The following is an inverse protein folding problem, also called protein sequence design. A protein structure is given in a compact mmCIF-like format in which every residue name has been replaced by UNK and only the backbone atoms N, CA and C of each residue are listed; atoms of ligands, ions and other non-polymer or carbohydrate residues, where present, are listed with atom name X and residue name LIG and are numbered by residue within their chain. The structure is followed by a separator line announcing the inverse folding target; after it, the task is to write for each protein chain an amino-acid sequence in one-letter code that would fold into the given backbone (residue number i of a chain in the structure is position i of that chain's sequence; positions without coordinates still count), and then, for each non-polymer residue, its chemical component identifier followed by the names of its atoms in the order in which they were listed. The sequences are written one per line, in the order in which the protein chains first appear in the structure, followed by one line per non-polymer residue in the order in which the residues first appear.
data_IF_789961300848
#
_entry.id   IF_789961300848
#
_cell.length_a   1.000
_cell.length_b   1.000
_cell.length_c   1.000
_cell.angle_alpha   90.00
_cell.angle_beta   90.00
_cell.angle_gamma   90.00
#
_symmetry.space_group_name_H-M   'P 1'
#
loop_
_entity.id
_entity.type
_entity.pdbx_description
1 polymer ?
#
# COMPACT_ATOMS: atom_id res chain seq x y z
N UNK A 1 -12.86 -33.82 -12.48
CA UNK A 1 -13.20 -33.56 -11.48
C UNK A 1 -13.29 -32.18 -11.14
N UNK A 2 -14.47 -31.69 -11.42
CA UNK A 2 -14.90 -29.93 -11.37
C UNK A 2 -14.31 -29.44 -9.77
N UNK A 3 -13.76 -29.24 -9.97
CA UNK A 3 -13.27 -27.99 -8.81
C UNK A 3 -13.89 -27.15 -8.52
N UNK A 4 -15.01 -27.10 -7.58
CA UNK A 4 -15.71 -25.99 -7.37
C UNK A 4 -14.97 -24.87 -7.20
N UNK A 5 -15.24 -23.66 -8.05
CA UNK A 5 -14.12 -22.97 -7.91
C UNK A 5 -14.49 -22.24 -6.49
N UNK A 6 -13.81 -22.04 -5.53
CA UNK A 6 -13.95 -22.06 -3.80
C UNK A 6 -13.93 -19.98 -4.22
N UNK A 7 -15.02 -19.55 -3.00
CA UNK A 7 -15.26 -18.21 -3.82
C UNK A 7 -14.73 -17.36 -2.01
N UNK A 8 -14.39 -16.22 -1.99
CA UNK A 8 -13.51 -15.55 -0.76
C UNK A 8 -14.61 -14.55 -0.48
N UNK A 9 -14.60 -14.23 0.49
CA UNK A 9 -15.61 -13.32 1.03
C UNK A 9 -14.67 -12.70 2.45
N UNK A 10 -15.21 -11.49 2.71
CA UNK A 10 -14.15 -10.45 3.96
C UNK A 10 -15.85 -10.07 4.69
N UNK A 11 -15.84 -10.53 5.91
CA UNK A 11 -17.02 -9.30 6.76
C UNK A 11 -16.44 -8.09 7.52
N UNK A 12 -16.78 -6.80 7.14
CA UNK A 12 -16.07 -5.91 7.97
C UNK A 12 -16.56 -5.77 9.35
N UNK A 13 -16.09 -5.65 10.06
CA UNK A 13 -15.96 -5.98 11.77
C UNK A 13 -16.60 -4.82 12.14
N UNK A 14 -17.43 -3.65 11.62
CA UNK A 14 -17.77 -2.44 11.82
C UNK A 14 -18.85 -2.67 11.44
N UNK A 15 -19.35 -2.91 9.93
CA UNK A 15 -20.63 -3.18 9.35
C UNK A 15 -21.03 -4.76 8.79
N UNK A 16 -21.06 -5.18 9.34
CA UNK A 16 -20.86 -7.15 9.30
C UNK A 16 -21.80 -7.05 7.76
N UNK A 17 -21.57 -6.49 7.37
CA UNK A 17 -21.34 -6.49 5.81
C UNK A 17 -20.13 -7.54 5.26
N UNK A 18 -20.89 -8.56 4.05
CA UNK A 18 -20.08 -9.46 3.83
C UNK A 18 -19.46 -9.08 2.06
N UNK A 19 -18.08 -9.01 1.72
CA UNK A 19 -17.71 -8.30 0.65
C UNK A 19 -16.80 -9.40 -0.03
N UNK A 20 -17.19 -10.02 -1.31
CA UNK A 20 -16.65 -10.69 -2.08
C UNK A 20 -14.54 -10.07 -2.19
N UNK A 21 -14.03 -11.36 -2.35
CA UNK A 21 -12.97 -10.74 -2.15
C UNK A 21 -12.51 -11.34 -3.20
N UNK A 22 -11.68 -10.82 -4.58
CA UNK A 22 -11.31 -11.39 -5.29
C UNK A 22 -10.21 -10.41 -6.11
N UNK A 23 -9.00 -10.85 -6.72
CA UNK A 23 -7.56 -10.00 -7.29
C UNK A 23 -8.46 -8.78 -7.83
N UNK A 24 -9.61 -8.52 -8.96
CA UNK A 24 -9.76 -7.08 -9.66
C UNK A 24 -10.47 -6.27 -7.99
N UNK A 25 -11.32 -6.66 -7.26
CA UNK A 25 -11.92 -5.93 -6.46
C UNK A 25 -10.65 -5.37 -5.65
N UNK A 26 -9.45 -6.32 -4.86
CA UNK A 26 -8.35 -6.04 -4.17
C UNK A 26 -7.76 -4.75 -4.71
N UNK A 27 -7.39 -4.70 -6.10
CA UNK A 27 -6.82 -3.91 -6.75
C UNK A 27 -7.70 -2.31 -6.89
N UNK A 28 -9.06 -2.98 -6.82
CA UNK A 28 -9.70 -0.87 -7.38
C UNK A 28 -10.30 -0.91 -5.93
N UNK A 29 -10.44 -1.59 -4.87
CA UNK A 29 -10.71 -0.67 -3.50
C UNK A 29 -9.34 -0.28 -2.82
N UNK A 30 -9.31 0.45 -2.29
CA UNK A 30 -8.44 1.06 -0.75
C UNK A 30 -8.88 2.71 -0.15
N UNK A 31 -8.20 3.23 0.04
CA UNK A 31 -8.45 4.60 0.73
C UNK A 31 -7.14 5.58 0.02
N UNK A 32 -7.83 6.69 0.36
CA UNK A 32 -7.10 7.81 -0.12
C UNK A 32 -6.22 8.60 1.17
N UNK A 33 -4.93 8.68 0.90
CA UNK A 33 -4.08 9.12 2.18
C UNK A 33 -4.15 10.56 1.73
N UNK A 34 -4.35 11.32 2.36
CA UNK A 34 -4.16 13.04 1.85
C UNK A 34 -3.01 13.65 2.78
N UNK A 35 -1.75 13.76 1.68
CA UNK A 35 -0.54 14.84 2.33
C UNK A 35 -0.42 15.76 2.30
N UNK A 36 0.56 16.87 2.98
CA UNK A 36 0.48 18.29 2.78
C UNK A 36 1.62 18.45 1.67
N UNK A 37 1.14 19.23 0.72
CA UNK A 37 2.29 19.58 -0.55
C UNK A 37 3.13 20.01 0.37
N UNK A 38 3.89 20.58 1.70
CA UNK A 38 4.95 20.36 2.06
C UNK A 38 5.52 19.34 2.39
N UNK A 39 5.35 18.55 2.54
CA UNK A 39 5.80 16.80 3.20
C UNK A 39 5.97 16.08 2.00
N UNK A 40 5.41 16.38 0.64
CA UNK A 40 5.84 15.88 -0.68
C UNK A 40 7.83 15.07 -0.80
N UNK A 41 8.48 16.10 -0.31
CA UNK A 41 9.77 15.55 -0.34
C UNK A 41 9.71 14.54 0.32
N UNK A 42 9.41 14.81 1.84
CA UNK A 42 9.80 13.25 2.43
C UNK A 42 9.28 11.92 2.09
N UNK A 43 7.93 12.45 1.29
CA UNK A 43 7.14 11.14 0.78
C UNK A 43 7.93 10.73 -0.29
N UNK A 44 8.86 11.42 -1.70
CA UNK A 44 9.03 11.11 -2.33
C UNK A 44 10.51 10.57 -2.27
N UNK A 45 10.89 10.68 -1.02
CA UNK A 45 12.20 9.91 -0.46
C UNK A 45 11.93 8.24 -0.14
N UNK A 46 10.61 8.52 0.98
CA UNK A 46 9.97 7.47 1.26
C UNK A 46 9.51 6.31 0.32
N UNK A 47 8.75 6.88 -0.94
CA UNK A 47 8.20 6.22 -1.80
C UNK A 47 9.55 5.74 -2.78
N UNK A 48 10.66 5.96 -2.92
CA UNK A 48 11.62 5.56 -3.79
C UNK A 48 12.81 4.59 -2.94
N UNK A 49 12.48 4.67 -1.06
CA UNK A 49 13.35 3.27 -0.71
C UNK A 49 12.38 2.56 -0.41
N UNK A 50 11.10 2.53 -0.67
CA UNK A 50 9.77 1.34 -0.85
C UNK A 50 9.74 0.54 -2.12
N UNK A 51 9.85 1.28 -3.22
CA UNK A 51 10.28 1.06 -4.36
C UNK A 51 11.56 0.05 -4.41
N UNK A 52 12.53 0.58 -4.08
CA UNK A 52 14.00 0.04 -4.20
C UNK A 52 13.50 -1.51 -3.34
N UNK A 53 13.18 -1.70 -2.09
CA UNK A 53 12.66 -2.15 -0.96
C UNK A 53 11.78 -3.41 -1.97
N UNK A 54 11.28 -3.15 -2.81
CA UNK A 54 10.64 -4.53 -3.14
C UNK A 54 11.00 -4.95 -4.18
N UNK A 55 11.43 -3.96 -5.11
CA UNK A 55 12.27 -4.37 -6.29
C UNK A 55 13.87 -5.69 -5.85
N UNK A 56 14.05 -5.40 -4.80
CA UNK A 56 15.35 -6.07 -4.55
C UNK A 56 14.88 -7.40 -3.72
N UNK A 57 13.58 -7.25 -3.15
CA UNK A 57 12.18 -8.72 -2.25
C UNK A 57 12.36 -9.74 -3.42
N UNK A 58 11.91 -8.73 -4.61
CA UNK A 58 11.18 -9.43 -5.98
C UNK A 58 11.92 -10.75 -6.24
N UNK A 59 13.31 -10.46 -6.32
CA UNK A 59 14.59 -11.24 -6.71
C UNK A 59 14.85 -12.26 -5.75
N UNK A 60 14.12 -12.35 -4.42
CA UNK A 60 14.46 -13.28 -3.31
C UNK A 60 13.01 -13.73 -2.95
N UNK A 61 12.24 -13.60 -3.53
CA UNK A 61 11.06 -14.49 -3.32
C UNK A 61 10.82 -15.83 -4.45
N UNK A 62 10.09 -16.61 -4.22
CA UNK A 62 9.29 -17.34 -5.29
C UNK A 62 8.91 -16.68 -6.06
N UNK A 63 8.53 -17.56 -7.69
CA UNK A 63 8.53 -16.74 -9.14
C UNK A 63 6.71 -16.78 -8.90
N UNK A 64 5.93 -17.23 -8.27
CA UNK A 64 4.85 -17.17 -7.62
C UNK A 64 3.99 -15.76 -7.06
N UNK A 65 5.37 -15.41 -6.13
CA UNK A 65 5.38 -14.14 -5.54
C UNK A 65 5.77 -13.08 -6.35
N UNK A 66 6.66 -13.40 -6.81
CA UNK A 66 7.55 -12.14 -7.86
C UNK A 66 6.72 -10.89 -8.26
N UNK A 67 5.48 -11.49 -9.17
CA UNK A 67 4.66 -10.64 -9.81
C UNK A 67 4.46 -9.43 -8.29
N UNK A 68 3.59 -9.62 -7.49
CA UNK A 68 3.32 -9.36 -6.16
C UNK A 68 4.17 -8.11 -5.81
N UNK A 69 5.33 -8.50 -5.62
CA UNK A 69 6.26 -7.43 -5.18
C UNK A 69 6.50 -6.64 -6.40
N UNK A 70 6.42 -7.28 -7.13
CA UNK A 70 6.92 -5.44 -8.97
C UNK A 70 5.75 -4.91 -8.65
N UNK A 71 4.25 -5.34 -8.51
CA UNK A 71 3.13 -4.51 -8.79
C UNK A 71 3.55 -3.22 -7.35
N UNK A 72 3.80 -3.83 -6.51
CA UNK A 72 3.76 -3.17 -5.32
C UNK A 72 4.74 -2.00 -5.11
N UNK A 73 5.96 -2.56 -5.87
CA UNK A 73 7.17 -1.44 -6.53
C UNK A 73 6.56 -0.86 -7.37
N UNK A 74 6.17 -1.12 -8.74
CA UNK A 74 5.50 0.49 -9.21
C UNK A 74 4.39 0.51 -8.98
N UNK A 75 3.57 0.44 -7.94
CA UNK A 75 2.84 1.53 -7.25
C UNK A 75 3.71 2.61 -6.48
N UNK A 76 4.97 2.54 -5.98
CA UNK A 76 5.41 3.70 -5.19
C UNK A 76 6.23 4.80 -6.40
N UNK A 77 7.13 3.33 -7.30
CA UNK A 77 7.53 4.18 -8.16
C UNK A 77 6.67 5.44 -9.16
N UNK A 78 5.10 5.15 -9.64
CA UNK A 78 4.52 5.74 -10.00
C UNK A 78 4.03 6.78 -9.46
N UNK A 79 3.38 6.53 -8.02
CA UNK A 79 3.35 7.53 -6.99
C UNK A 79 4.35 8.17 -6.68
N UNK A 80 5.78 8.09 -6.48
CA UNK A 80 6.67 9.35 -6.40
C UNK A 80 6.98 9.93 -7.83
N UNK A 81 6.67 9.34 -8.90
CA UNK A 81 7.04 9.98 -10.16
C UNK A 81 5.90 11.21 -10.32
N UNK A 82 4.15 11.22 -9.87
CA UNK A 82 3.14 11.82 -9.96
C UNK A 82 3.51 12.78 -9.01
N UNK A 83 4.46 12.50 -7.52
CA UNK A 83 4.29 13.09 -6.57
C UNK A 83 5.37 14.39 -7.21
N UNK A 84 6.53 13.68 -7.84
CA UNK A 84 7.41 14.89 -8.58
C UNK A 84 6.90 16.22 -9.53
N UNK A 85 6.19 15.48 -9.99
CA UNK A 85 5.24 16.64 -11.63
C UNK A 85 4.17 17.39 -10.28
N UNK A 86 3.87 17.09 -9.26
CA UNK A 86 2.85 17.52 -8.43
C UNK A 86 3.93 19.03 -7.80
N UNK A 87 4.98 18.68 -7.53
CA UNK A 87 5.91 19.68 -6.80
C UNK A 87 6.09 20.34 -7.46
N UNK A 88 6.01 20.71 -9.04
CA UNK A 88 6.94 21.73 -9.99
C UNK A 88 5.71 23.45 -9.61
N UNK A 89 5.93 23.65 -9.94
CA UNK A 89 5.60 25.19 -9.62
C UNK A 89 4.83 25.76 -10.29
N UNK A 90 4.21 25.02 -10.58
CA UNK A 90 2.75 25.00 -12.31
C UNK A 90 1.54 24.44 -11.04
N UNK A 91 1.68 23.80 -10.76
CA UNK A 91 0.45 23.22 -9.50
C UNK A 91 0.10 24.40 -8.52
N UNK A 92 -1.16 24.67 -8.07
CA UNK A 92 -1.77 25.33 -7.07
C UNK A 92 -2.32 24.32 -5.71
N UNK A 93 -1.84 23.31 -6.28
CA UNK A 93 -2.27 21.71 -5.11
C UNK A 93 -2.21 22.31 -3.97
N UNK A 94 -2.65 22.42 -2.70
CA UNK A 94 -2.06 22.45 -1.49
C UNK A 94 -2.06 20.63 -0.96
N UNK A 95 -2.32 20.19 -1.62
CA UNK A 95 -1.99 18.59 -0.89
C UNK A 95 -2.65 17.93 -1.93
N UNK A 96 -1.57 16.57 -1.95
CA UNK A 96 -1.74 15.62 -3.16
C UNK A 96 -1.78 14.13 -1.62
N UNK A 97 -2.65 13.40 -2.97
CA UNK A 97 -3.66 12.51 -2.73
C UNK A 97 -2.69 11.25 -3.16
N UNK A 98 -2.57 10.28 -1.98
CA UNK A 98 -2.04 8.93 -2.37
C UNK A 98 -3.16 7.76 -2.18
N UNK A 99 -3.75 7.39 -4.11
CA UNK A 99 -4.83 6.41 -3.89
C UNK A 99 -4.46 5.02 -3.59
N UNK A 100 -3.89 4.78 -2.21
CA UNK A 100 -3.63 3.28 -1.52
C UNK A 100 -4.75 1.87 -1.86
N UNK A 101 -4.57 1.25 -2.70
CA UNK A 101 -5.15 0.10 -2.66
C UNK A 101 -5.14 -0.80 -1.76
N UNK A 102 -6.80 -1.79 -1.04
CA UNK A 102 -5.92 -3.17 -0.55
C UNK A 102 -5.00 -3.78 -0.45
N UNK A 103 -4.51 -3.93 -1.41
CA UNK A 103 -3.39 -4.96 -1.91
C UNK A 103 -2.22 -4.46 -1.48
N UNK A 104 -1.97 -3.08 -1.41
CA UNK A 104 -0.29 -2.01 -1.42
C UNK A 104 -0.58 -2.08 -0.02
N UNK A 105 -1.87 -1.74 0.29
CA UNK A 105 -1.83 -1.57 1.87
C UNK A 105 -1.51 -2.69 2.85
N UNK A 106 -1.86 -4.16 2.42
CA UNK A 106 -1.51 -5.12 2.70
C UNK A 106 -0.47 -5.24 3.11
N UNK A 107 0.64 -5.03 2.13
CA UNK A 107 2.09 -5.20 1.74
C UNK A 107 2.66 -4.03 3.02
N UNK A 108 2.33 -2.77 2.97
CA UNK A 108 3.02 -2.08 3.85
C UNK A 108 2.39 -1.53 5.47
N UNK A 109 1.27 -3.06 5.69
CA UNK A 109 1.02 -3.22 6.78
C UNK A 109 2.03 -4.68 7.38
N UNK A 110 2.02 -5.52 6.68
CA UNK A 110 2.99 -6.56 6.58
C UNK A 110 4.48 -6.24 6.94
N UNK A 111 4.74 -5.40 5.91
CA UNK A 111 6.60 -5.17 6.13
C UNK A 111 6.86 -3.87 7.05
N UNK A 112 5.45 -3.58 7.91
CA UNK A 112 5.79 -2.30 9.10
C UNK A 112 6.32 -1.21 8.09
N UNK A 113 5.82 -0.48 7.44
CA UNK A 113 6.78 0.31 6.34
C UNK A 113 6.64 1.60 6.92
N UNK A 114 6.40 1.92 7.44
CA UNK A 114 6.66 3.55 8.46
C UNK A 114 7.18 2.75 9.46
N UNK A 115 7.53 1.76 10.43
CA UNK A 115 8.42 1.59 11.54
C UNK A 115 9.70 1.63 11.26
N UNK A 116 9.79 0.53 10.10
CA UNK A 116 11.45 0.98 8.89
C UNK A 116 12.08 2.07 8.77
N UNK A 117 11.70 3.36 8.37
CA UNK A 117 11.39 4.81 8.28
C UNK A 117 11.81 5.21 9.71
N UNK A 118 10.90 4.97 10.87
CA UNK A 118 10.83 5.60 12.35
C UNK A 118 12.83 5.17 12.55
N UNK A 119 13.03 4.18 12.27
CA UNK A 119 13.77 3.78 13.18
C UNK A 119 15.39 4.40 12.28
N UNK A 120 15.25 4.63 10.78
CA UNK A 120 16.13 5.64 10.14
C UNK A 120 16.12 6.92 10.81
N UNK A 121 15.18 7.30 10.93
CA UNK A 121 14.56 9.04 11.33
C UNK A 121 14.76 9.28 12.87
N UNK A 122 14.85 8.69 14.02
CA UNK A 122 14.95 8.64 15.10
C UNK A 122 15.78 10.26 15.79
N UNK A 123 16.68 9.98 14.86
CA UNK A 123 17.42 11.23 14.92
C UNK A 123 17.20 12.93 14.22
N UNK A 124 16.02 13.06 14.34
CA UNK A 124 15.70 14.26 12.88
C UNK A 124 14.32 14.53 13.72
N UNK A 125 13.67 15.43 14.94
CA UNK A 125 12.93 15.44 15.46
C UNK A 125 11.56 16.14 14.45
N UNK A 126 12.01 17.18 13.66
CA UNK A 126 10.90 17.34 12.85
C UNK A 126 10.30 16.54 11.63
N UNK A 127 11.25 15.55 11.22
CA UNK A 127 10.42 14.28 10.63
C UNK A 127 9.54 12.99 11.03
N UNK A 128 9.76 13.16 12.62
CA UNK A 128 9.47 12.22 13.13
C UNK A 128 8.30 12.22 13.56
N UNK A 129 7.76 13.69 13.93
CA UNK A 129 6.58 14.22 13.83
C UNK A 129 5.53 13.81 12.83
N UNK A 130 6.29 14.30 11.63
CA UNK A 130 5.34 13.78 9.95
C UNK A 130 5.53 12.41 9.93
N UNK A 131 6.58 11.57 9.89
CA UNK A 131 5.78 10.19 10.37
C UNK A 131 4.57 9.45 10.85
N UNK A 132 5.42 10.24 12.46
CA UNK A 132 4.04 9.90 12.87
C UNK A 132 2.60 10.08 12.66
N UNK A 133 2.36 10.95 12.52
CA UNK A 133 1.28 12.13 11.73
C UNK A 133 0.32 10.91 10.55
N UNK A 134 0.90 10.63 9.69
CA UNK A 134 0.91 10.20 8.58
C UNK A 134 0.85 8.82 8.89
N UNK A 135 1.34 7.79 9.51
CA UNK A 135 1.45 6.41 10.28
C UNK A 135 -0.04 6.42 10.85
N UNK A 136 -0.65 7.22 11.85
CA UNK A 136 -1.60 7.06 12.07
C UNK A 136 -2.72 7.57 11.21
N UNK A 137 -3.17 8.33 10.55
CA UNK A 137 -3.72 8.21 9.31
C UNK A 137 -3.76 7.17 8.20
N UNK A 138 -2.62 6.61 8.32
CA UNK A 138 -2.50 5.31 7.35
C UNK A 138 -3.26 4.35 8.24
N UNK A 139 -3.40 4.27 9.75
CA UNK A 139 -3.63 3.01 10.31
C UNK A 139 -5.06 3.26 10.89
N UNK A 140 -5.53 4.17 11.06
CA UNK A 140 -6.63 4.91 11.09
C UNK A 140 -7.71 3.92 10.04
N UNK A 141 -6.92 4.12 8.45
CA UNK A 141 -8.04 3.89 7.13
C UNK A 141 -7.53 2.45 7.02
N UNK A 142 -6.54 1.96 6.92
CA UNK A 142 -6.44 0.61 6.80
C UNK A 142 -6.84 -0.52 7.62
N UNK A 143 -7.50 -1.36 6.99
CA UNK A 143 -7.81 -2.50 7.86
C UNK A 143 -6.88 -4.04 8.37
N UNK A 144 -6.44 -3.96 9.28
CA UNK A 144 -5.62 -4.74 9.27
C UNK A 144 -6.03 -6.68 9.36
N UNK A 145 -7.62 -6.42 9.52
CA UNK A 145 -7.72 -7.74 9.53
C UNK A 145 -7.92 -8.11 7.82
N UNK A 146 -8.87 -7.33 7.11
CA UNK A 146 -8.66 -7.46 5.50
C UNK A 146 -7.22 -7.59 5.09
N UNK A 147 -6.30 -6.90 5.67
CA UNK A 147 -4.77 -7.12 4.93
C UNK A 147 -4.23 -8.15 5.44
N UNK A 148 -4.50 -9.28 6.66
CA UNK A 148 -4.03 -10.54 7.00
C UNK A 148 -4.59 -11.34 5.71
N UNK A 149 -6.34 -11.06 5.87
CA UNK A 149 -6.64 -11.89 4.41
C UNK A 149 -6.70 -12.25 3.48
N UNK A 150 -6.19 -10.73 2.76
CA UNK A 150 -5.41 -11.08 1.48
C UNK A 150 -4.27 -11.60 1.28
N UNK A 151 -2.80 -11.37 2.39
CA UNK A 151 -1.88 -11.95 1.98
C UNK A 151 -2.27 -13.38 2.43
N UNK A 152 -2.93 -14.23 2.76
CA UNK A 152 -3.01 -15.50 3.24
C UNK A 152 -3.21 -16.11 2.37
N UNK A 153 -4.65 -15.40 1.06
CA UNK A 153 -4.66 -16.05 0.23
C UNK A 153 -4.78 -15.59 -1.01
N UNK A 154 -3.62 -14.87 -1.42
CA UNK A 154 -3.89 -13.88 -2.38
C UNK A 154 -3.04 -14.83 -3.69
N UNK A 155 -2.69 -15.98 -3.51
CA UNK A 155 -2.56 -16.95 -4.64
C UNK A 155 -3.36 -17.54 -5.32
N UNK A 156 -4.58 -17.77 -4.36
CA UNK A 156 -6.22 -18.31 -4.80
C UNK A 156 -7.26 -17.13 -5.54
N UNK A 157 -6.74 -16.35 -5.07
CA UNK A 157 -7.86 -15.09 -4.71
C UNK A 157 -7.52 -14.68 -6.94
N UNK A 158 -6.10 -14.37 -7.29
CA UNK A 158 -6.01 -14.28 -8.32
C UNK A 158 -6.56 -15.82 -9.52
N UNK A 159 -6.55 -17.06 -8.79
CA UNK A 159 -7.24 -18.07 -9.61
C UNK A 159 -8.33 -17.64 -10.09
N UNK A 160 -9.09 -17.23 -9.65
CA UNK A 160 -10.42 -17.17 -9.42
C UNK A 160 -11.51 -16.22 -10.58
N UNK A 161 -10.46 -15.36 -11.22
CA UNK A 161 -10.90 -14.87 -12.55
C UNK A 161 -11.89 -15.40 -13.88
N UNK A 162 -13.38 -14.92 -13.27
CA UNK A 162 -14.22 -15.78 -13.72
C UNK A 162 -14.31 -14.68 -15.29
#
# INVERSE_FOLDING_TARGET
MTLSRKRYFYCRSLHHSLEPMNWPRIKEIGFDLNIKREDLPFFISFFRDLEQYYTDKSQLVQESYQVYMEEVASFFRDQSNEMIYCSSIQTEAKNYVIPFTDFVAAFMLADEAFERIFDDNKNTDQQFDKVLTYYKRFNLLADATKAQFILDHLPELVLHDD
#
